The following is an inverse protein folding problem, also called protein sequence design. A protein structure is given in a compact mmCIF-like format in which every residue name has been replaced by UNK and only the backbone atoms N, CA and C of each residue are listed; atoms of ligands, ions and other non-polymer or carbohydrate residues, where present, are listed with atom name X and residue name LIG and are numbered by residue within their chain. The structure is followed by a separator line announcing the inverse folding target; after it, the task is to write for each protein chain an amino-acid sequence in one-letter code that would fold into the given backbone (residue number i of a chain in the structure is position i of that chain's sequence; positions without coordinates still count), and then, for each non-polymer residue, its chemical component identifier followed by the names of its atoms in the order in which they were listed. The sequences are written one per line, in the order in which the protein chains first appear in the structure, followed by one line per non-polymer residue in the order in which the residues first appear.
data_IF_470361397575
#
_entry.id   IF_470361397575
#
_cell.length_a   1.000
_cell.length_b   1.000
_cell.length_c   1.000
_cell.angle_alpha   90.00
_cell.angle_beta   90.00
_cell.angle_gamma   90.00
#
_symmetry.space_group_name_H-M   'P 1'
#
loop_
_entity.id
_entity.type
_entity.pdbx_description
1 polymer ?
#
# COMPACT_ATOMS: atom_id res chain seq x y z
N UNK A 1 -16.58 20.99 -2.09
CA UNK A 1 -16.07 21.35 -2.69
C UNK A 1 -15.37 20.59 -2.81
N UNK A 2 -15.43 19.52 -3.31
CA UNK A 2 -14.51 18.83 -3.44
C UNK A 2 -13.73 18.65 -5.05
N UNK A 3 -14.10 20.10 -5.32
CA UNK A 3 -13.51 20.70 -6.55
C UNK A 3 -11.68 20.83 -6.00
N UNK A 4 -11.32 21.42 -4.97
CA UNK A 4 -10.03 21.12 -4.27
C UNK A 4 -9.25 19.76 -4.17
N UNK A 5 -10.28 18.92 -3.55
CA UNK A 5 -9.97 17.75 -3.34
C UNK A 5 -9.19 16.99 -4.61
N UNK A 6 -10.43 17.22 -5.92
CA UNK A 6 -9.67 16.74 -6.95
C UNK A 6 -7.90 17.17 -7.63
N UNK A 7 -8.32 18.31 -6.93
CA UNK A 7 -6.98 18.95 -7.72
C UNK A 7 -5.72 18.64 -6.70
N UNK A 8 -6.09 18.14 -5.95
CA UNK A 8 -4.93 17.51 -4.80
C UNK A 8 -4.56 16.42 -5.17
N UNK A 9 -2.96 16.27 -5.17
CA UNK A 9 -2.40 14.97 -5.73
C UNK A 9 -1.98 14.07 -5.19
N UNK A 10 -2.16 14.17 -3.74
CA UNK A 10 -2.53 13.18 -2.43
C UNK A 10 -3.95 12.77 -2.89
N UNK A 11 -4.71 13.51 -2.69
CA UNK A 11 -5.73 13.26 -3.16
C UNK A 11 -5.84 11.63 -4.04
N UNK A 12 -5.61 12.15 -5.12
CA UNK A 12 -5.46 11.21 -6.16
C UNK A 12 -4.62 10.01 -6.47
N UNK A 13 -3.34 9.75 -5.09
CA UNK A 13 -2.85 8.86 -5.43
C UNK A 13 -3.49 7.69 -4.28
N UNK A 14 -3.72 8.24 -3.26
CA UNK A 14 -4.80 7.74 -2.01
C UNK A 14 -6.01 7.28 -2.52
N UNK A 15 -5.64 6.01 -2.05
CA UNK A 15 -6.68 5.54 -2.23
C UNK A 15 -7.38 5.41 -0.46
N UNK A 16 -7.87 4.34 -0.11
CA UNK A 16 -8.37 4.08 1.02
C UNK A 16 -7.20 3.89 1.80
N UNK A 17 -7.14 4.87 3.44
CA UNK A 17 -5.76 3.86 4.19
C UNK A 17 -6.28 2.35 4.81
N UNK A 18 -5.25 1.80 4.69
CA UNK A 18 -5.39 0.22 5.60
C UNK A 18 -5.04 0.62 6.63
N UNK A 19 -4.94 1.55 7.28
CA UNK A 19 -5.34 1.47 9.09
C UNK A 19 -3.86 0.62 9.41
N UNK A 20 -2.60 0.81 8.43
CA UNK A 20 -1.30 0.44 8.60
C UNK A 20 -0.21 1.68 8.37
N UNK A 21 0.93 1.44 8.86
CA UNK A 21 1.67 2.84 9.07
C UNK A 21 3.04 2.04 8.46
N UNK A 22 3.99 3.17 7.82
CA UNK A 22 5.33 2.37 7.32
C UNK A 22 6.42 2.61 8.00
N UNK A 23 7.19 2.28 8.57
CA UNK A 23 8.17 2.21 9.22
C UNK A 23 9.24 3.49 9.93
N UNK A 24 8.73 4.34 9.08
CA UNK A 24 8.81 5.75 9.26
C UNK A 24 7.32 6.49 9.95
N UNK A 25 6.14 5.59 10.01
CA UNK A 25 4.75 6.02 10.79
C UNK A 25 4.31 6.71 9.43
N UNK A 26 4.34 6.82 8.17
CA UNK A 26 3.81 7.59 7.38
C UNK A 26 2.33 6.47 7.15
N UNK A 27 1.26 7.15 7.18
CA UNK A 27 0.00 5.85 6.43
C UNK A 27 -0.17 5.33 5.16
N UNK A 28 0.13 4.15 5.31
CA UNK A 28 -0.08 3.83 4.12
C UNK A 28 -1.43 3.03 3.27
N UNK A 29 -1.51 3.95 2.14
CA UNK A 29 -3.07 4.18 1.95
C UNK A 29 -3.09 2.89 0.22
N UNK A 30 -3.86 2.43 -0.19
CA UNK A 30 -4.11 1.69 -1.52
C UNK A 30 -3.37 2.58 -2.35
N UNK A 31 -2.82 1.61 -3.58
CA UNK A 31 -2.12 2.23 -4.21
C UNK A 31 -0.57 2.94 -3.81
N UNK A 32 0.09 2.86 -2.69
CA UNK A 32 1.29 2.68 -2.45
C UNK A 32 2.01 1.66 -3.32
N UNK A 33 3.40 1.99 -3.01
CA UNK A 33 4.57 0.70 -3.52
C UNK A 33 4.93 0.97 -2.09
N UNK A 34 5.11 -0.10 -1.42
CA UNK A 34 5.83 -0.59 -0.40
C UNK A 34 7.56 -1.51 -0.55
N UNK A 35 8.23 -1.21 0.24
CA UNK A 35 9.49 -2.10 -0.19
C UNK A 35 9.65 -2.73 1.12
N UNK A 36 9.88 -4.31 1.67
CA UNK A 36 10.28 -5.07 2.77
C UNK A 36 11.13 -5.62 1.97
N UNK A 37 11.42 -6.34 3.42
CA UNK A 37 12.32 -7.38 2.93
C UNK A 37 11.77 -8.73 3.38
N UNK A 38 11.92 -9.85 2.33
CA UNK A 38 11.27 -11.42 2.23
C UNK A 38 12.61 -11.98 1.75
N UNK A 39 12.45 -13.31 2.51
CA UNK A 39 13.40 -14.05 1.78
C UNK A 39 14.83 -13.49 1.53
N UNK A 40 15.54 -13.19 2.04
CA UNK A 40 16.78 -13.08 2.12
C UNK A 40 17.16 -11.44 0.65
N UNK A 41 15.77 -10.93 0.53
CA UNK A 41 16.15 -10.09 -0.65
C UNK A 41 14.81 -8.97 -0.43
N UNK A 42 15.32 -7.77 -0.70
CA UNK A 42 13.86 -6.68 -0.80
C UNK A 42 13.34 -7.35 -2.06
N UNK A 43 12.17 -6.45 -1.64
CA UNK A 43 10.75 -6.80 -2.84
C UNK A 43 9.80 -5.17 -2.66
N UNK A 44 9.53 -5.21 -3.69
CA UNK A 44 8.36 -3.46 -3.80
C UNK A 44 7.08 -4.21 -4.63
N UNK A 45 6.10 -4.22 -3.63
CA UNK A 45 4.96 -4.17 -3.91
C UNK A 45 3.83 -3.50 -3.87
N UNK A 46 2.98 -3.82 -4.62
CA UNK A 46 2.29 -2.39 -4.57
C UNK A 46 0.18 -2.72 -4.11
N UNK A 47 -0.17 -1.76 -2.79
CA UNK A 47 -1.03 -2.08 -2.02
C UNK A 47 -2.56 -1.62 -3.03
N UNK A 48 -3.33 -2.72 -2.62
CA UNK A 48 -4.38 -3.13 -3.79
C UNK A 48 -5.55 -3.17 -2.59
N UNK A 49 -6.59 -2.67 -2.79
CA UNK A 49 -7.43 -3.13 -2.20
C UNK A 49 -8.38 -4.55 -3.13
N UNK A 50 -8.99 -5.63 -2.55
CA UNK A 50 -9.94 -6.40 -3.00
C UNK A 50 -11.56 -6.40 -2.12
N UNK A 51 -12.12 -5.73 -3.08
CA UNK A 51 -13.53 -5.45 -2.85
C UNK A 51 -14.44 -6.78 -1.95
N UNK A 52 -14.05 -8.42 -2.78
CA UNK A 52 -14.68 -9.04 -2.79
C UNK A 52 -14.53 -9.69 -1.23
N UNK A 53 -12.97 -9.58 -0.76
CA UNK A 53 -12.53 -9.49 0.57
C UNK A 53 -12.70 -9.06 1.34
N UNK A 54 -13.07 -7.41 1.18
CA UNK A 54 -12.50 -6.06 1.83
C UNK A 54 -11.61 -6.42 2.46
N UNK A 55 -10.32 -6.48 1.91
CA UNK A 55 -9.15 -6.35 2.59
C UNK A 55 -8.08 -5.77 1.41
N UNK A 56 -7.26 -5.71 2.37
CA UNK A 56 -6.16 -4.79 1.56
C UNK A 56 -4.70 -5.92 1.19
N UNK A 57 -4.59 -6.06 0.25
CA UNK A 57 -3.40 -7.04 -0.40
C UNK A 57 -2.31 -6.51 -1.28
N UNK A 58 -1.32 -7.22 -1.07
CA UNK A 58 0.00 -6.85 -1.76
C UNK A 58 0.19 -7.73 -3.25
N UNK A 59 0.30 -6.72 -4.15
CA UNK A 59 0.24 -7.24 -5.65
C UNK A 59 2.32 -7.17 -5.75
N UNK A 60 2.75 -8.28 -5.93
CA UNK A 60 4.01 -8.59 -6.26
C UNK A 60 4.25 -8.10 -7.70
N UNK A 61 5.58 -8.26 -8.18
CA UNK A 61 5.90 -7.47 -9.26
C UNK A 61 5.85 -8.52 -10.26
N UNK A 62 5.34 -9.59 -10.08
CA UNK A 62 5.30 -10.72 -11.13
C UNK A 62 3.71 -10.91 -11.27
N UNK A 63 2.78 -10.15 -10.56
CA UNK A 63 0.93 -9.63 -10.99
C UNK A 63 0.68 -10.80 -9.75
N UNK A 64 1.55 -11.42 -8.94
CA UNK A 64 1.25 -12.42 -7.90
C UNK A 64 0.45 -11.87 -6.78
N UNK A 65 -0.64 -11.91 -6.27
CA UNK A 65 -1.39 -11.04 -5.18
C UNK A 65 -1.56 -12.14 -4.03
N UNK A 66 -0.25 -11.30 -2.85
CA UNK A 66 -0.63 -11.92 -1.66
C UNK A 66 -1.73 -11.31 -1.21
N UNK A 67 -2.32 -12.62 0.09
CA UNK A 67 -3.12 -12.30 0.73
C UNK A 67 -3.04 -11.24 1.91
N UNK A 68 -2.19 -10.94 2.64
CA UNK A 68 -1.95 -10.27 3.74
C UNK A 68 -1.16 -9.23 3.60
N UNK A 69 -1.26 -8.12 4.67
CA UNK A 69 -0.03 -7.48 4.94
C UNK A 69 0.34 -8.29 6.26
N UNK A 70 1.57 -8.17 6.23
CA UNK A 70 2.19 -9.22 7.08
C UNK A 70 2.57 -8.29 8.31
N UNK A 71 1.18 -8.67 9.97
CA UNK A 71 1.38 -7.69 10.54
C UNK A 71 2.97 -7.95 11.18
N UNK A 72 3.54 -6.70 11.93
CA UNK A 72 4.82 -6.45 12.41
C UNK A 72 5.76 -6.19 11.40
N UNK A 73 4.83 -6.08 9.95
CA UNK A 73 6.30 -6.10 8.88
C UNK A 73 6.79 -5.02 8.53
N UNK A 74 8.19 -4.36 8.52
CA UNK A 74 8.51 -3.53 8.50
C UNK A 74 8.80 -2.81 7.20
N UNK A 75 7.67 -1.96 6.96
CA UNK A 75 7.18 -2.22 5.11
C UNK A 75 7.72 -0.03 4.92
N UNK A 76 8.17 0.17 3.73
CA UNK A 76 8.61 1.92 3.50
C UNK A 76 8.04 2.28 2.03
N UNK A 77 7.13 2.70 2.17
CA UNK A 77 6.57 3.32 1.22
C UNK A 77 7.55 3.77 0.49
N UNK A 78 7.19 3.61 -0.94
CA UNK A 78 8.43 4.19 -1.88
C UNK A 78 7.94 4.92 -3.10
N UNK A 79 6.92 4.72 -3.30
CA UNK A 79 6.15 5.59 -4.62
C UNK A 79 4.32 5.50 -4.02
#
# INVERSE_FOLDING_TARGET
MSTEDSNNPEKLFAGAFTGMYDKHGKPIHEGHHVQFYYKGTYVICKVVYDPRNAAFLLKWPDGYINQYFMKGGSYEIVS
#
